data_IF_517699799191
#
_entry.id   IF_517699799191
#
_cell.length_a   1.000
_cell.length_b   1.000
_cell.length_c   1.000
_cell.angle_alpha   90.00
_cell.angle_beta   90.00
_cell.angle_gamma   90.00
#
_symmetry.space_group_name_H-M   'P 1'
#
loop_
_entity.id
_entity.type
_entity.pdbx_description
1 polymer ?
#
# COMPACT_ATOMS: atom_id res chain seq x y z
N UNK A 1 6.90 6.42 26.35
CA UNK A 1 7.87 4.87 27.11
C UNK A 1 7.09 4.19 26.05
N UNK A 2 8.38 3.32 25.77
CA UNK A 2 8.35 2.34 24.70
C UNK A 2 9.00 1.03 25.24
N UNK A 3 7.33 -0.23 25.77
CA UNK A 3 8.04 -1.28 26.56
C UNK A 3 7.90 -2.57 24.91
N UNK A 4 9.41 -2.34 24.76
CA UNK A 4 9.43 -3.52 23.79
C UNK A 4 9.64 -4.77 24.91
N UNK A 5 8.20 -6.03 24.88
CA UNK A 5 8.65 -7.38 25.26
C UNK A 5 9.77 -8.05 25.20
N UNK A 6 10.82 -8.13 25.51
CA UNK A 6 12.26 -9.32 25.64
C UNK A 6 11.64 -10.54 25.12
N UNK A 7 10.43 -11.15 25.23
CA UNK A 7 9.83 -12.13 25.35
C UNK A 7 9.82 -12.82 23.82
N UNK A 8 10.12 -12.17 22.87
CA UNK A 8 10.05 -12.27 21.46
C UNK A 8 11.40 -13.41 21.22
N UNK A 9 12.55 -13.33 21.87
CA UNK A 9 13.96 -13.62 21.18
C UNK A 9 13.97 -15.02 21.85
N UNK A 10 13.90 -16.69 21.04
CA UNK A 10 14.46 -17.88 21.30
C UNK A 10 15.90 -18.27 21.25
N UNK A 11 16.44 -18.18 22.40
CA UNK A 11 17.74 -18.64 22.94
C UNK A 11 18.94 -19.36 22.00
N UNK A 12 19.08 -18.67 20.70
CA UNK A 12 20.62 -19.26 19.33
C UNK A 12 21.69 -18.43 19.79
N UNK A 13 22.78 -19.67 19.79
CA UNK A 13 24.00 -19.21 19.52
C UNK A 13 24.56 -17.81 19.18
N UNK A 14 23.83 -16.98 18.32
CA UNK A 14 24.25 -15.67 18.40
C UNK A 14 23.73 -14.44 19.07
N UNK A 15 22.99 -14.79 20.21
CA UNK A 15 22.69 -14.08 21.17
C UNK A 15 23.62 -13.61 22.32
N UNK A 16 24.08 -14.53 22.39
CA UNK A 16 25.96 -14.59 23.42
C UNK A 16 26.40 -12.61 23.17
N UNK A 17 26.23 -12.71 21.66
CA UNK A 17 26.67 -11.54 21.11
C UNK A 17 25.47 -10.27 21.21
N UNK A 18 25.00 -10.23 20.63
CA UNK A 18 23.50 -9.51 20.58
C UNK A 18 22.96 -9.24 22.24
N UNK A 19 22.57 -9.87 22.68
CA UNK A 19 22.21 -9.76 24.34
C UNK A 19 23.30 -8.62 24.98
N UNK A 20 24.55 -8.33 25.32
CA UNK A 20 25.14 -7.38 25.57
C UNK A 20 25.18 -5.97 24.73
N UNK A 21 24.92 -6.03 23.43
CA UNK A 21 24.95 -4.77 23.18
C UNK A 21 23.46 -4.19 23.16
N UNK A 22 22.73 -5.08 23.74
CA UNK A 22 21.03 -4.42 23.29
C UNK A 22 21.05 -3.97 25.51
N UNK A 23 21.30 -4.68 25.65
CA UNK A 23 21.49 -4.18 27.40
C UNK A 23 22.27 -3.33 27.55
N UNK A 24 23.10 -2.67 26.66
CA UNK A 24 24.30 -1.71 26.69
C UNK A 24 23.31 -0.43 26.33
N UNK A 25 22.57 -0.66 25.13
CA UNK A 25 21.74 0.54 24.72
C UNK A 25 20.67 0.43 25.48
N UNK A 26 19.84 -0.49 25.70
CA UNK A 26 18.40 -0.44 26.51
C UNK A 26 18.49 -0.23 28.15
N UNK A 27 20.09 -0.32 28.41
CA UNK A 27 19.32 0.42 29.95
C UNK A 27 20.17 1.22 30.31
N UNK A 28 20.68 2.23 28.74
CA UNK A 28 21.26 4.11 29.40
C UNK A 28 20.47 5.08 28.88
N UNK A 29 20.38 5.80 30.20
CA UNK A 29 19.66 6.97 30.12
C UNK A 29 20.00 7.18 28.93
N UNK A 30 19.57 8.42 27.97
CA UNK A 30 19.88 9.00 26.71
C UNK A 30 21.19 10.03 27.04
N UNK A 31 22.24 9.67 26.00
CA UNK A 31 22.82 10.80 26.98
C UNK A 31 23.01 11.97 26.43
N UNK A 32 22.21 12.64 25.65
CA UNK A 32 21.55 14.00 25.08
C UNK A 32 19.80 13.55 25.60
N UNK A 33 19.53 14.76 26.06
CA UNK A 33 17.69 14.80 27.14
C UNK A 33 16.83 14.79 25.70
N UNK A 34 16.36 13.50 25.58
CA UNK A 34 15.77 13.07 24.94
C UNK A 34 14.05 14.10 24.56
N UNK A 35 13.61 14.64 25.60
CA UNK A 35 12.56 15.65 25.43
C UNK A 35 13.44 16.89 25.05
N UNK A 36 14.28 17.17 24.98
CA UNK A 36 15.13 18.06 23.75
C UNK A 36 14.69 17.78 22.39
N UNK A 37 15.12 16.63 22.08
CA UNK A 37 15.31 15.87 20.41
C UNK A 37 14.10 16.23 20.20
N UNK A 38 13.01 16.25 21.27
CA UNK A 38 11.44 15.74 20.82
C UNK A 38 11.00 17.45 20.30
N UNK A 39 11.37 18.06 21.64
CA UNK A 39 10.79 19.65 21.00
C UNK A 39 11.62 19.92 19.97
N UNK A 40 12.89 19.69 19.68
CA UNK A 40 13.17 20.36 18.78
C UNK A 40 12.36 19.89 17.70
N UNK A 41 12.18 18.18 17.52
CA UNK A 41 11.40 17.87 16.25
C UNK A 41 10.03 18.52 16.06
N UNK A 42 8.87 18.61 17.32
CA UNK A 42 7.62 19.11 17.45
C UNK A 42 7.73 20.95 16.65
N UNK A 43 8.68 21.20 16.51
CA UNK A 43 9.30 23.01 16.30
C UNK A 43 9.45 22.61 14.65
N UNK A 44 10.04 21.45 14.44
CA UNK A 44 9.85 21.42 12.68
C UNK A 44 9.31 21.36 12.16
N UNK A 45 7.58 20.65 13.03
CA UNK A 45 6.20 20.58 12.91
C UNK A 45 5.13 21.58 13.14
N UNK A 46 5.69 22.57 13.65
CA UNK A 46 4.90 23.74 13.79
C UNK A 46 4.63 24.58 12.27
N UNK A 47 3.56 24.27 11.69
CA UNK A 47 3.09 25.10 10.33
C UNK A 47 3.31 26.44 10.57
N UNK A 48 3.33 27.40 11.56
CA UNK A 48 3.43 28.85 11.46
C UNK A 48 4.89 29.33 11.54
N UNK A 49 6.19 28.11 11.58
CA UNK A 49 7.34 28.70 11.77
C UNK A 49 8.01 27.90 10.63
N UNK A 50 7.15 27.52 9.20
CA UNK A 50 7.83 26.94 8.71
C UNK A 50 7.69 28.07 7.07
N UNK A 51 8.88 28.07 6.37
CA UNK A 51 9.31 29.10 5.43
C UNK A 51 8.09 29.12 4.13
N UNK A 52 7.79 29.75 3.22
CA UNK A 52 6.97 29.78 2.22
C UNK A 52 7.66 28.33 1.41
N UNK A 53 8.91 28.13 1.18
CA UNK A 53 9.39 26.72 0.36
C UNK A 53 8.75 25.67 0.68
N UNK A 54 9.08 25.39 2.48
CA UNK A 54 8.29 24.64 2.63
C UNK A 54 7.06 24.54 2.61
N UNK A 55 6.17 25.10 2.67
CA UNK A 55 4.26 25.26 2.90
C UNK A 55 4.50 25.07 1.61
N UNK A 56 5.35 25.06 0.14
CA UNK A 56 4.99 25.23 -0.87
C UNK A 56 4.95 23.56 -1.35
N UNK A 57 6.58 23.07 -0.96
CA UNK A 57 6.72 22.16 -1.56
C UNK A 57 5.84 21.20 -0.62
N UNK A 58 5.59 21.04 0.47
CA UNK A 58 4.62 19.99 1.42
C UNK A 58 3.22 19.37 0.90
N UNK A 59 2.38 21.34 0.05
CA UNK A 59 1.21 21.06 -0.72
C UNK A 59 1.22 20.88 -1.89
N UNK A 60 2.63 20.57 -2.84
CA UNK A 60 3.06 20.13 -3.53
C UNK A 60 2.84 18.74 -3.86
N UNK A 61 3.56 17.79 -2.48
CA UNK A 61 4.02 16.48 -2.21
C UNK A 61 2.50 15.94 -2.04
N UNK A 62 1.20 16.60 -1.33
CA UNK A 62 0.02 16.36 -0.83
C UNK A 62 -0.63 16.51 -2.02
N UNK A 63 -0.57 17.30 -3.08
CA UNK A 63 -1.48 17.37 -4.28
C UNK A 63 -0.88 16.00 -5.13
N UNK A 64 0.28 15.99 -5.16
CA UNK A 64 0.83 14.81 -6.03
C UNK A 64 0.49 13.67 -5.54
N UNK A 65 0.41 13.04 -4.16
CA UNK A 65 0.29 11.77 -3.39
C UNK A 65 -1.96 11.77 -3.73
N UNK A 66 -2.19 12.83 -3.59
CA UNK A 66 -3.94 12.78 -3.66
C UNK A 66 -3.91 11.92 -5.14
N UNK A 67 -3.42 12.98 -6.27
CA UNK A 67 -3.34 12.79 -7.28
C UNK A 67 -2.67 11.19 -8.05
N UNK A 68 -2.14 10.97 -7.36
CA UNK A 68 -1.60 9.40 -7.25
C UNK A 68 -2.46 8.07 -6.84
N UNK A 69 -3.21 8.95 -5.84
CA UNK A 69 -4.20 7.77 -5.30
C UNK A 69 -5.47 7.89 -6.28
N UNK A 70 -6.46 8.78 -6.78
CA UNK A 70 -6.92 9.32 -7.25
C UNK A 70 -7.06 7.84 -8.94
N UNK A 71 -5.76 8.43 -9.23
CA UNK A 71 -5.24 7.57 -10.51
C UNK A 71 -5.37 6.23 -10.13
N UNK A 72 -4.78 5.97 -9.25
CA UNK A 72 -5.04 4.40 -8.70
C UNK A 72 -6.07 3.57 -8.50
N UNK A 73 -7.34 4.58 -8.03
CA UNK A 73 -8.47 4.54 -7.77
C UNK A 73 -9.19 3.89 -8.88
N UNK A 74 -8.86 5.00 -10.05
CA UNK A 74 -9.75 5.43 -11.20
C UNK A 74 -8.88 3.78 -12.22
N UNK A 75 -7.87 3.70 -11.81
CA UNK A 75 -6.99 2.30 -13.00
C UNK A 75 -7.54 0.85 -12.39
N UNK A 76 -7.91 0.77 -10.76
CA UNK A 76 -8.43 0.15 -10.48
C UNK A 76 -10.20 -0.30 -11.00
N UNK A 77 -11.07 0.89 -10.63
CA UNK A 77 -12.64 0.83 -11.51
C UNK A 77 -12.39 0.35 -12.94
N UNK A 78 -11.39 1.34 -13.63
CA UNK A 78 -11.30 0.53 -15.07
C UNK A 78 -10.44 -1.07 -14.92
N UNK A 79 -10.31 -1.55 -14.51
CA UNK A 79 -9.44 -3.35 -14.23
C UNK A 79 -10.38 -3.41 -13.73
N UNK A 80 -11.34 -3.23 -12.95
CA UNK A 80 -12.89 -4.12 -12.37
C UNK A 80 -13.67 -4.13 -13.76
N UNK A 81 -13.83 -3.01 -14.12
CA UNK A 81 -15.01 -3.10 -15.57
C UNK A 81 -14.63 -4.25 -16.54
N UNK A 82 -13.12 -3.93 -16.83
CA UNK A 82 -12.72 -4.99 -17.86
C UNK A 82 -12.41 -6.22 -17.67
N UNK A 83 -12.39 -6.87 -16.74
CA UNK A 83 -12.17 -8.08 -15.77
C UNK A 83 -13.69 -8.37 -15.94
N UNK A 84 -14.61 -7.57 -15.64
CA UNK A 84 -15.87 -8.15 -15.58
C UNK A 84 -16.55 -8.61 -17.23
N UNK A 85 -16.21 -7.47 -17.84
CA UNK A 85 -16.40 -8.12 -19.28
C UNK A 85 -15.66 -9.32 -19.80
N UNK A 86 -14.50 -9.02 -19.88
CA UNK A 86 -13.23 -10.45 -20.00
C UNK A 86 -13.70 -11.77 -19.60
N UNK A 87 -13.83 -11.28 -18.49
CA UNK A 87 -14.63 -12.89 -17.42
C UNK A 87 -16.12 -13.43 -17.83
N UNK A 88 -16.68 -12.54 -18.03
CA UNK A 88 -18.07 -12.66 -19.01
C UNK A 88 -17.96 -13.09 -20.21
N UNK A 89 -17.01 -13.05 -21.29
CA UNK A 89 -16.99 -13.16 -22.47
C UNK A 89 -16.07 -14.56 -22.39
N UNK A 90 -15.30 -14.75 -21.56
CA UNK A 90 -14.41 -15.84 -21.03
C UNK A 90 -15.43 -16.95 -20.73
N UNK A 91 -16.85 -16.47 -19.98
CA UNK A 91 -17.74 -17.86 -19.47
C UNK A 91 -18.23 -18.16 -20.61
N UNK A 92 -18.77 -17.23 -21.51
CA UNK A 92 -19.96 -17.60 -22.58
C UNK A 92 -19.03 -18.55 -23.38
N UNK A 93 -18.03 -17.67 -24.10
CA UNK A 93 -17.03 -18.75 -24.78
C UNK A 93 -16.86 -20.53 -24.46
N UNK A 94 -16.46 -20.33 -23.32
CA UNK A 94 -16.23 -21.74 -22.31
C UNK A 94 -17.38 -22.88 -22.43
N UNK A 95 -18.73 -22.10 -21.94
CA UNK A 95 -20.15 -22.84 -22.39
C UNK A 95 -20.16 -23.13 -23.73
N UNK A 96 -19.80 -22.10 -24.95
CA UNK A 96 -20.30 -22.49 -26.93
C UNK A 96 -19.08 -23.90 -26.55
N UNK A 97 -17.79 -23.46 -26.37
CA UNK A 97 -17.05 -24.96 -26.70
C UNK A 97 -17.24 -26.16 -25.38
N UNK A 98 -17.90 -26.13 -25.19
CA UNK A 98 -17.95 -27.81 -24.21
C UNK A 98 -19.80 -27.71 -24.69
N UNK A 99 -20.41 -27.09 -25.47
CA UNK A 99 -21.22 -27.23 -26.48
C UNK A 99 -22.82 -27.38 -25.52
N UNK A 100 -22.68 -26.62 -23.97
CA UNK A 100 -23.55 -25.94 -23.37
C UNK A 100 -24.25 -25.06 -23.40
N UNK A 101 -23.94 -24.07 -24.73
CA UNK A 101 -24.80 -22.79 -25.28
C UNK A 101 -24.39 -23.26 -26.83
N UNK A 102 -25.64 -22.57 -27.45
CA UNK A 102 -25.34 -22.47 -28.85
C UNK A 102 -24.59 -20.90 -29.22
N UNK A 103 -23.63 -20.90 -30.55
CA UNK A 103 -22.84 -19.51 -30.95
C UNK A 103 -24.26 -18.32 -31.11
N UNK A 104 -25.15 -18.67 -31.50
CA UNK A 104 -26.44 -17.45 -31.44
C UNK A 104 -26.46 -16.96 -30.43
N UNK A 105 -26.67 -17.91 -29.15
CA UNK A 105 -26.79 -17.16 -28.01
C UNK A 105 -26.45 -16.34 -27.49
N UNK A 106 -25.11 -16.87 -27.57
CA UNK A 106 -23.54 -16.42 -27.08
C UNK A 106 -23.69 -14.83 -27.82
N UNK A 107 -23.67 -15.01 -29.12
CA UNK A 107 -23.32 -13.68 -29.74
C UNK A 107 -24.62 -12.20 -29.92
N UNK A 108 -25.73 -12.97 -29.28
CA UNK A 108 -26.95 -12.17 -28.99
C UNK A 108 -26.48 -11.39 -27.74
N UNK A 109 -25.93 -12.28 -26.40
CA UNK A 109 -25.76 -12.12 -24.94
C UNK A 109 -24.13 -11.01 -25.26
N UNK A 110 -22.90 -11.55 -26.05
CA UNK A 110 -21.85 -10.45 -26.27
C UNK A 110 -22.24 -9.53 -27.38
N UNK A 111 -23.48 -9.15 -27.76
CA UNK A 111 -23.93 -7.81 -29.16
C UNK A 111 -22.66 -8.11 -29.98
N UNK A 112 -22.48 -9.42 -30.05
CA UNK A 112 -21.22 -9.48 -31.64
C UNK A 112 -21.55 -10.66 -32.37
N UNK A 113 -21.19 -10.74 -34.06
CA UNK A 113 -21.69 -11.67 -34.94
C UNK A 113 -20.89 -13.46 -34.45
N UNK A 114 -21.41 -14.17 -34.98
CA UNK A 114 -21.40 -15.29 -34.81
C UNK A 114 -19.95 -15.89 -35.63
N UNK A 115 -19.19 -15.17 -36.57
CA UNK A 115 -18.37 -15.56 -37.15
C UNK A 115 -17.17 -15.15 -35.90
N UNK A 116 -17.58 -14.18 -35.16
CA UNK A 116 -16.33 -13.71 -34.30
C UNK A 116 -16.32 -14.32 -32.77
N UNK A 117 -17.21 -15.70 -32.85
CA UNK A 117 -17.02 -16.38 -31.66
C UNK A 117 -16.71 -17.61 -31.81
#
# INVERSE_FOLDING_TARGET
MVFLELKKYRETSKDKVRKPWLEFFGNKPFTQQPELAISQADQLLDYKSWSEEDRKMFSQLRMREEQALLAQDYALEQAEEKGKVEGSLSMLLNLVRQHLLTAEVASEQLGMTVAEI
#
